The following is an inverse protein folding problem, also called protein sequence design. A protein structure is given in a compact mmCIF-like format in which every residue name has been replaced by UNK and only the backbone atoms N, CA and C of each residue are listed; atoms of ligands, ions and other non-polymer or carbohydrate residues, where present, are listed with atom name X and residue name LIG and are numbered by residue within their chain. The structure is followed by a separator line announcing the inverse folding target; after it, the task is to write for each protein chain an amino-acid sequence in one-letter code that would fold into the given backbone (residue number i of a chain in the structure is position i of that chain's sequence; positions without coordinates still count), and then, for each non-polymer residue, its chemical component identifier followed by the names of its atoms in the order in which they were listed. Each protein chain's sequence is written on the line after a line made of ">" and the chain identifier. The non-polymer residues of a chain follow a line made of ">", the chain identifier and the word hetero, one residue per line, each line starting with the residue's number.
data_IF_469033384225
#
_entry.id   IF_469033384225
#
_cell.length_a   1.000
_cell.length_b   1.000
_cell.length_c   1.000
_cell.angle_alpha   90.00
_cell.angle_beta   90.00
_cell.angle_gamma   90.00
#
_symmetry.space_group_name_H-M   'P 1'
#
loop_
_entity.id
_entity.type
_entity.pdbx_description
1 polymer ?
#
# COMPACT_ATOMS: atom_id res chain seq x y z
N UNK A 1 15.16 13.28 -26.48
CA UNK A 1 15.21 13.69 -24.77
C UNK A 1 16.29 13.23 -23.89
N UNK A 2 16.83 13.99 -22.85
CA UNK A 2 17.65 13.91 -22.32
C UNK A 2 17.53 12.86 -21.66
N UNK A 3 18.55 11.72 -20.71
CA UNK A 3 18.46 10.89 -20.09
C UNK A 3 17.61 11.34 -18.96
N UNK A 4 17.70 12.62 -18.16
CA UNK A 4 17.17 12.70 -17.03
C UNK A 4 15.68 13.12 -16.93
N UNK A 5 15.20 13.03 -18.08
CA UNK A 5 13.85 13.69 -18.90
C UNK A 5 13.02 12.26 -18.84
N UNK A 6 13.61 10.91 -19.27
CA UNK A 6 13.19 10.19 -19.06
C UNK A 6 13.12 9.06 -17.89
N UNK A 7 14.13 9.11 -17.09
CA UNK A 7 14.13 9.07 -15.77
C UNK A 7 12.79 9.71 -15.08
N UNK A 8 12.60 10.89 -15.05
CA UNK A 8 11.73 11.21 -14.04
C UNK A 8 10.51 10.68 -14.64
N UNK A 9 10.35 10.51 -16.07
CA UNK A 9 8.77 10.61 -16.52
C UNK A 9 8.33 8.92 -16.04
N UNK A 10 9.42 8.05 -15.90
CA UNK A 10 9.51 7.02 -15.73
C UNK A 10 8.97 6.55 -14.43
N UNK A 11 9.87 7.86 -13.43
CA UNK A 11 9.12 7.75 -11.69
C UNK A 11 7.88 8.04 -11.73
N UNK A 12 7.50 9.01 -12.50
CA UNK A 12 6.25 9.55 -12.29
C UNK A 12 5.11 8.35 -12.94
N UNK A 13 5.47 7.63 -13.72
CA UNK A 13 4.54 6.51 -14.53
C UNK A 13 4.25 5.33 -13.38
N UNK A 14 5.13 5.26 -12.63
CA UNK A 14 5.70 3.96 -11.56
C UNK A 14 4.18 4.97 -10.24
N UNK A 15 4.50 5.92 -9.94
CA UNK A 15 3.56 6.62 -8.62
C UNK A 15 2.29 7.14 -8.99
N UNK A 16 2.27 7.50 -10.53
CA UNK A 16 0.44 7.31 -10.49
C UNK A 16 -0.18 6.24 -10.57
N UNK A 17 0.62 5.01 -10.93
CA UNK A 17 -0.04 3.66 -10.38
C UNK A 17 -0.47 3.28 -9.12
N UNK A 18 0.47 3.59 -8.32
CA UNK A 18 0.32 3.51 -7.14
C UNK A 18 -0.84 4.16 -6.67
N UNK A 19 -0.77 5.75 -6.77
CA UNK A 19 -2.31 6.46 -6.29
C UNK A 19 -3.12 5.96 -7.06
N UNK A 20 -3.11 5.43 -8.26
CA UNK A 20 -4.86 5.00 -8.52
C UNK A 20 -5.15 3.78 -8.29
N UNK A 21 -4.29 2.75 -7.58
CA UNK A 21 -4.43 1.60 -6.50
C UNK A 21 -4.98 2.06 -5.45
N UNK A 22 -4.45 2.72 -4.99
CA UNK A 22 -4.57 3.26 -3.15
C UNK A 22 -6.13 4.53 -3.18
N UNK A 23 -5.94 4.76 -4.27
CA UNK A 23 -7.34 5.76 -4.80
C UNK A 23 -8.68 4.55 -4.62
N UNK A 24 -8.45 3.72 -5.73
CA UNK A 24 -9.56 3.42 -6.15
C UNK A 24 -10.03 1.84 -4.40
N UNK A 25 -8.94 2.15 -3.71
CA UNK A 25 -9.00 0.92 -2.60
C UNK A 25 -9.60 1.56 -1.80
N UNK A 26 -9.32 3.02 -1.33
CA UNK A 26 -9.93 4.05 -0.76
C UNK A 26 -11.35 4.28 -0.79
N UNK A 27 -11.44 4.94 -2.12
CA UNK A 27 -13.02 4.79 -2.88
C UNK A 27 -14.05 3.40 -2.42
N UNK A 28 -14.04 2.68 -2.73
CA UNK A 28 -14.13 1.09 -1.98
C UNK A 28 -14.61 1.29 -0.92
N UNK A 29 -13.67 1.27 -0.14
CA UNK A 29 -14.01 1.24 1.49
C UNK A 29 -14.83 2.41 2.01
N UNK A 30 -14.60 3.72 1.18
CA UNK A 30 -15.53 4.21 1.93
C UNK A 30 -17.13 4.30 1.39
N UNK A 31 -17.32 3.68 0.25
CA UNK A 31 -18.76 3.09 -0.29
C UNK A 31 -18.90 2.06 0.43
N UNK A 32 -18.68 1.06 0.76
CA UNK A 32 -18.79 -0.42 1.18
C UNK A 32 -20.41 -0.94 1.59
N UNK A 33 -20.57 0.14 2.31
CA UNK A 33 -22.21 -0.09 2.96
C UNK A 33 -22.67 -0.07 2.05
N UNK A 34 -22.78 1.49 0.62
CA UNK A 34 -23.38 1.53 -0.20
C UNK A 34 -23.67 0.11 -0.92
N UNK A 35 -22.68 0.13 -1.52
CA UNK A 35 -22.51 -0.95 -2.46
C UNK A 35 -22.80 -2.43 -2.04
N UNK A 36 -22.65 -2.49 -0.73
CA UNK A 36 -23.18 -3.68 -0.08
C UNK A 36 -25.04 -4.07 -0.14
N UNK A 37 -25.61 -2.80 -0.49
CA UNK A 37 -26.97 -2.66 -0.28
C UNK A 37 -27.18 -3.01 -1.77
N UNK A 38 -26.56 -2.43 -2.84
CA UNK A 38 -26.93 -2.71 -4.36
C UNK A 38 -26.50 -3.66 -5.00
N UNK A 39 -25.11 -4.36 -4.22
CA UNK A 39 -24.95 -5.44 -4.98
C UNK A 39 -24.95 -6.91 -4.45
N UNK A 40 -25.18 -6.79 -3.30
CA UNK A 40 -25.41 -8.06 -2.06
C UNK A 40 -27.05 -8.04 -1.16
N UNK A 41 -27.95 -7.92 -1.94
CA UNK A 41 -29.29 -7.30 -1.37
C UNK A 41 -29.73 -8.75 -0.30
N UNK A 42 -29.30 -8.36 0.71
CA UNK A 42 -29.99 -9.35 1.81
C UNK A 42 -31.18 -9.07 2.89
N UNK A 43 -31.94 -9.67 3.46
CA UNK A 43 -33.01 -9.57 4.31
C UNK A 43 -32.13 -8.77 5.89
N UNK A 44 -31.17 -8.65 5.74
CA UNK A 44 -30.59 -8.56 6.92
C UNK A 44 -29.40 -6.97 6.50
N UNK A 45 -29.61 -5.99 6.90
CA UNK A 45 -28.33 -5.16 5.87
C UNK A 45 -26.76 -5.59 6.63
N UNK A 46 -27.11 -6.08 7.56
CA UNK A 46 -25.28 -6.02 8.39
C UNK A 46 -24.45 -7.23 7.63
N UNK A 47 -25.35 -8.61 6.90
CA UNK A 47 -24.99 -9.46 5.82
C UNK A 47 -24.73 -9.07 4.25
N UNK A 48 -25.22 -7.77 4.12
CA UNK A 48 -24.94 -7.36 2.89
C UNK A 48 -23.82 -6.12 3.17
N UNK A 49 -23.62 -5.84 4.53
CA UNK A 49 -22.29 -5.00 4.30
C UNK A 49 -21.51 -5.83 4.94
N UNK A 50 -21.22 -7.09 5.76
CA UNK A 50 -20.15 -8.16 5.68
C UNK A 50 -19.79 -8.11 4.25
N UNK A 51 -20.57 -9.22 3.58
CA UNK A 51 -20.39 -9.25 2.07
C UNK A 51 -19.59 -8.14 1.39
N UNK A 52 -19.64 -6.89 1.29
CA UNK A 52 -19.51 -6.01 0.74
C UNK A 52 -17.75 -5.98 1.09
N UNK A 53 -17.53 -6.14 2.33
CA UNK A 53 -15.97 -6.32 2.35
C UNK A 53 -15.34 -7.28 2.47
N UNK A 54 -16.32 -8.40 2.51
CA UNK A 54 -15.63 -10.05 1.93
C UNK A 54 -15.38 -10.18 0.94
N UNK A 55 -16.00 -9.32 -0.53
CA UNK A 55 -15.25 -8.90 -1.72
C UNK A 55 -14.49 -7.84 -1.46
N UNK A 56 -14.08 -6.99 -0.86
CA UNK A 56 -12.65 -6.39 -0.38
C UNK A 56 -11.56 -6.72 0.04
N UNK A 57 -12.07 -7.84 0.95
CA UNK A 57 -10.88 -9.05 1.20
C UNK A 57 -10.13 -9.79 0.51
N UNK A 58 -11.12 -10.34 -0.58
CA UNK A 58 -11.28 -11.45 -1.54
C UNK A 58 -10.01 -10.53 -2.54
N UNK A 59 -10.08 -8.89 -3.13
CA UNK A 59 -9.20 -8.48 -3.60
C UNK A 59 -7.75 -8.64 -2.99
N UNK A 60 -7.83 -8.15 -1.73
CA UNK A 60 -6.15 -8.24 -1.15
C UNK A 60 -5.69 -9.77 -1.53
N UNK A 61 -6.80 -10.85 -1.36
CA UNK A 61 -6.06 -12.19 -1.13
C UNK A 61 -5.41 -12.87 -2.59
N UNK A 62 -5.89 -11.90 -3.90
CA UNK A 62 -6.06 -11.68 -4.62
C UNK A 62 -4.32 -11.20 -5.20
N UNK A 63 -3.96 -10.30 -3.99
CA UNK A 63 -2.53 -9.83 -4.42
C UNK A 63 -0.98 -10.56 -4.62
N UNK A 64 -1.20 -11.58 -3.67
CA UNK A 64 -0.20 -12.71 -3.83
C UNK A 64 -0.08 -13.67 -5.00
N UNK A 65 -1.10 -13.54 -5.16
CA UNK A 65 -1.35 -14.18 -6.51
C UNK A 65 -1.12 -13.81 -7.94
N UNK A 66 -1.70 -12.49 -7.96
CA UNK A 66 -0.87 -11.50 -9.13
C UNK A 66 0.64 -11.10 -8.95
N UNK A 67 0.97 -11.15 -7.68
CA UNK A 67 2.48 -10.93 -7.10
C UNK A 67 3.33 -12.27 -8.01
N UNK A 68 2.81 -13.58 -8.03
CA UNK A 68 3.61 -14.47 -8.54
C UNK A 68 3.40 -14.50 -9.92
N UNK A 69 1.73 -13.85 -10.42
CA UNK A 69 2.22 -13.94 -11.96
C UNK A 69 2.75 -12.64 -12.78
N UNK A 70 2.48 -11.57 -12.05
CA UNK A 70 3.31 -10.46 -12.54
C UNK A 70 4.59 -10.38 -12.81
N UNK A 71 4.65 -10.93 -11.71
CA UNK A 71 6.71 -10.74 -10.65
C UNK A 71 7.36 -11.85 -12.10
N UNK A 72 6.51 -12.85 -12.25
CA UNK A 72 7.16 -13.81 -13.49
C UNK A 72 7.06 -13.20 -14.80
N UNK A 73 5.65 -12.54 -15.16
CA UNK A 73 5.78 -12.47 -16.23
C UNK A 73 6.42 -10.67 -16.68
N UNK A 74 7.23 -10.52 -15.82
CA UNK A 74 8.05 -9.10 -15.50
C UNK A 74 9.41 -9.74 -15.59
N UNK A 75 9.38 -10.64 -15.45
CA UNK A 75 10.79 -11.28 -15.76
C UNK A 75 10.96 -11.60 -17.25
N UNK A 76 9.60 -12.15 -17.37
CA UNK A 76 10.03 -12.90 -19.25
C UNK A 76 9.76 -11.90 -20.00
N UNK A 77 8.73 -11.39 -20.03
CA UNK A 77 8.08 -10.75 -21.39
C UNK A 77 8.65 -8.93 -21.27
N UNK A 78 9.48 -8.59 -19.99
CA UNK A 78 9.81 -7.19 -19.65
C UNK A 78 8.67 -6.35 -18.88
N UNK A 79 9.31 -5.28 -18.16
CA UNK A 79 8.42 -4.68 -16.79
C UNK A 79 7.55 -4.05 -17.24
N UNK A 80 7.99 -3.49 -18.64
CA UNK A 80 6.86 -2.15 -19.01
C UNK A 80 5.63 -2.67 -19.76
N UNK A 81 5.94 -3.92 -20.02
CA UNK A 81 4.40 -4.70 -20.56
C UNK A 81 3.71 -4.79 -19.47
N UNK A 82 3.71 -5.80 -18.30
CA UNK A 82 3.22 -5.76 -17.33
C UNK A 82 3.02 -4.84 -16.63
N UNK A 83 3.44 -3.67 -16.44
CA UNK A 83 2.84 -2.04 -16.01
C UNK A 83 2.25 -1.60 -17.02
N UNK A 84 1.90 -1.92 -17.98
CA UNK A 84 0.91 -1.39 -19.00
C UNK A 84 0.09 -2.51 -18.62
N UNK A 85 0.04 -3.74 -18.70
CA UNK A 85 -1.18 -4.53 -18.63
C UNK A 85 -1.84 -4.39 -17.04
N UNK A 86 -0.80 -4.01 -16.45
CA UNK A 86 -1.23 -3.92 -14.59
C UNK A 86 -2.41 -2.31 -14.73
N UNK A 87 -2.25 -1.33 -15.20
CA UNK A 87 -2.68 -0.41 -15.27
C UNK A 87 -3.98 -0.57 -15.69
N UNK A 88 -4.31 -1.19 -16.93
CA UNK A 88 -5.64 -1.51 -17.52
C UNK A 88 -5.98 -2.59 -16.93
N UNK A 89 -5.80 -3.76 -16.08
CA UNK A 89 -6.81 -4.24 -15.28
C UNK A 89 -6.49 -3.66 -13.92
N UNK A 90 -6.37 -2.59 -13.53
CA UNK A 90 -7.26 -1.47 -12.40
C UNK A 90 -7.96 -0.58 -13.18
N UNK A 91 -7.40 0.14 -14.10
CA UNK A 91 -8.49 0.97 -14.77
C UNK A 91 -10.07 0.65 -15.39
N UNK A 92 -9.68 -0.55 -16.35
CA UNK A 92 -10.70 -1.16 -16.80
C UNK A 92 -11.88 -1.87 -15.66
N UNK A 93 -11.58 -2.62 -14.69
CA UNK A 93 -12.38 -2.69 -13.61
C UNK A 93 -12.52 -1.71 -12.93
N UNK A 94 -12.22 -0.95 -12.20
CA UNK A 94 -12.68 0.47 -11.77
C UNK A 94 -13.55 1.48 -12.40
N UNK A 95 -13.44 1.45 -14.12
CA UNK A 95 -14.30 2.09 -14.92
C UNK A 95 -16.27 1.04 -14.65
N UNK A 96 -15.82 -0.19 -14.99
CA UNK A 96 -16.91 -1.13 -14.61
C UNK A 96 -17.64 -0.90 -13.69
N UNK A 97 -17.15 -0.68 -12.28
CA UNK A 97 -17.84 -1.03 -11.12
C UNK A 97 -18.59 0.31 -11.01
N UNK A 98 -17.92 1.29 -11.51
CA UNK A 98 -18.92 3.12 -11.72
C UNK A 98 -19.68 2.60 -12.80
N UNK A 99 -20.05 1.54 -14.21
CA UNK A 99 -21.13 1.67 -14.35
C UNK A 99 -22.21 0.25 -14.08
N UNK A 100 -21.48 -0.52 -13.89
CA UNK A 100 -22.55 -1.54 -13.79
C UNK A 100 -23.39 -2.06 -13.34
N UNK A 101 -24.85 -2.23 -13.97
CA UNK A 101 -26.50 -2.09 -13.12
C UNK A 101 -26.32 -3.18 -11.98
N UNK A 102 -27.04 -2.63 -11.09
CA UNK A 102 -27.14 -3.57 -9.29
C UNK A 102 -27.90 -4.74 -9.85
N UNK A 103 -27.86 -5.09 -8.45
CA UNK A 103 -28.68 -6.52 -8.54
C UNK A 103 -30.37 -7.06 -8.86
N UNK A 104 -30.83 -5.53 -8.89
CA UNK A 104 -32.13 -5.32 -9.51
C UNK A 104 -32.51 -5.18 -10.56
N UNK A 105 -31.44 -5.12 -11.40
CA UNK A 105 -30.91 -5.81 -13.08
C UNK A 105 -30.25 -6.81 -13.44
N UNK A 106 -29.36 -6.90 -13.06
CA UNK A 106 -28.61 -8.07 -13.21
C UNK A 106 -28.54 -9.82 -12.00
N UNK A 107 -29.62 -9.69 -11.25
CA UNK A 107 -29.33 -10.12 -10.28
C UNK A 107 -28.30 -10.76 -9.56
N UNK A 108 -27.97 -12.03 -9.35
CA UNK A 108 -26.72 -13.04 -8.97
C UNK A 108 -25.16 -12.37 -9.55
N UNK A 109 -25.63 -12.08 -10.75
CA UNK A 109 -24.46 -11.90 -11.97
C UNK A 109 -23.92 -10.69 -11.25
N UNK A 110 -24.61 -9.64 -10.82
CA UNK A 110 -24.14 -8.21 -10.39
C UNK A 110 -23.06 -8.68 -9.23
N UNK A 111 -23.13 -9.72 -8.42
CA UNK A 111 -22.48 -9.57 -7.16
C UNK A 111 -21.02 -10.45 -7.88
N UNK A 112 -21.30 -11.38 -8.57
CA UNK A 112 -20.16 -12.44 -9.33
C UNK A 112 -19.15 -11.59 -10.20
N UNK A 113 -20.12 -10.88 -10.84
CA UNK A 113 -18.91 -9.65 -11.73
C UNK A 113 -18.15 -9.16 -11.42
N UNK A 114 -18.79 -8.42 -9.36
CA UNK A 114 -18.22 -7.38 -8.82
C UNK A 114 -16.69 -7.79 -8.46
N UNK A 115 -16.95 -9.25 -7.70
CA UNK A 115 -15.96 -10.06 -7.49
C UNK A 115 -14.71 -10.43 -8.59
N UNK A 116 -15.07 -10.24 -9.77
CA UNK A 116 -14.28 -11.20 -10.94
C UNK A 116 -13.47 -9.67 -11.13
N UNK A 117 -13.80 -8.49 -10.95
CA UNK A 117 -13.97 -7.19 -11.13
C UNK A 117 -12.53 -6.88 -9.97
N UNK A 118 -13.18 -7.41 -8.64
CA UNK A 118 -12.38 -7.04 -7.52
C UNK A 118 -10.90 -7.78 -7.47
N UNK A 119 -10.69 -9.41 -8.04
CA UNK A 119 -10.05 -9.96 -7.84
C UNK A 119 -8.97 -9.82 -9.14
N UNK A 120 -9.27 -9.57 -10.48
CA UNK A 120 -8.43 -8.76 -11.40
C UNK A 120 -7.82 -7.51 -10.67
N UNK A 121 -8.52 -6.56 -9.84
CA UNK A 121 -7.78 -5.60 -9.45
C UNK A 121 -6.37 -5.71 -8.60
N UNK A 122 -6.96 -6.76 -7.60
CA UNK A 122 -6.21 -7.35 -6.83
C UNK A 122 -4.75 -7.72 -7.30
N UNK A 123 -5.24 -8.74 -8.47
CA UNK A 123 -4.16 -8.90 -9.00
C UNK A 123 -3.14 -8.49 -9.48
N UNK A 124 -3.76 -7.17 -10.19
CA UNK A 124 -3.01 -6.45 -10.42
C UNK A 124 -2.11 -5.30 -9.53
N UNK A 125 -2.81 -5.96 -8.57
CA UNK A 125 -1.76 -4.66 -7.38
C UNK A 125 -0.17 -5.57 -7.27
N UNK A 126 -0.83 -6.94 -7.29
CA UNK A 126 0.68 -7.79 -6.28
C UNK A 126 2.24 -7.63 -6.74
N UNK A 127 1.68 -6.98 -8.33
CA UNK A 127 3.52 -7.00 -9.39
C UNK A 127 3.78 -5.80 -9.52
N UNK A 128 2.81 -4.49 -9.60
CA UNK A 128 2.80 -3.22 -9.82
C UNK A 128 3.93 -2.64 -9.42
N UNK A 129 3.74 -2.20 -7.88
CA UNK A 129 4.75 -1.60 -6.81
C UNK A 129 6.22 -2.12 -6.51
N UNK A 130 6.32 -3.38 -6.80
CA UNK A 130 7.68 -3.57 -7.03
C UNK A 130 8.35 -3.92 -8.05
N UNK A 131 7.92 -4.10 -9.79
CA UNK A 131 7.65 -3.56 -10.99
C UNK A 131 8.28 -2.06 -10.81
N UNK A 132 7.33 -1.04 -10.64
CA UNK A 132 7.71 0.07 -10.36
C UNK A 132 8.79 0.98 -9.89
N UNK A 133 8.84 0.00 -8.48
CA UNK A 133 10.50 0.75 -8.17
C UNK A 133 11.70 -0.41 -8.03
N UNK A 134 11.54 -1.52 -8.74
CA UNK A 134 12.71 -1.74 -9.56
C UNK A 134 13.44 -1.40 -11.18
N UNK A 135 12.21 -0.94 -11.51
CA UNK A 135 12.43 -0.11 -12.90
C UNK A 135 13.06 1.70 -13.02
N UNK A 136 12.60 1.76 -12.00
CA UNK A 136 12.75 3.33 -11.38
C UNK A 136 14.14 3.26 -10.66
N UNK A 137 14.23 2.19 -9.83
CA UNK A 137 16.03 2.48 -9.56
C UNK A 137 16.98 1.52 -10.32
N UNK A 138 16.61 1.44 -11.54
CA UNK A 138 17.65 0.81 -12.40
C UNK A 138 17.92 1.79 -13.39
N UNK A 139 17.16 3.16 -13.71
CA UNK A 139 16.58 4.38 -14.42
C UNK A 139 17.48 4.89 -13.57
N UNK A 140 17.64 4.72 -12.24
CA UNK A 140 18.13 6.41 -11.76
C UNK A 140 19.09 5.61 -11.16
N UNK A 141 20.52 5.85 -11.92
CA UNK A 141 21.52 5.26 -11.38
C UNK A 141 22.14 5.97 -9.84
N UNK A 142 22.28 7.25 -9.81
CA UNK A 142 22.60 8.20 -8.78
C UNK A 142 22.23 7.56 -7.36
N UNK A 143 23.30 6.66 -7.00
CA UNK A 143 23.16 6.68 -5.30
C UNK A 143 22.71 7.51 -4.30
N UNK A 144 22.73 8.63 -4.90
CA UNK A 144 22.28 9.97 -3.77
C UNK A 144 21.07 10.28 -3.69
N UNK A 145 20.26 9.63 -5.00
CA UNK A 145 18.83 9.96 -5.40
C UNK A 145 18.25 8.92 -5.42
N UNK A 146 18.50 7.32 -4.60
CA UNK A 146 17.83 6.17 -4.50
C UNK A 146 16.70 5.79 -3.47
N UNK A 147 17.12 6.42 -2.69
CA UNK A 147 16.45 6.86 -1.35
C UNK A 147 14.89 7.87 -1.93
N UNK A 148 15.25 8.57 -2.76
CA UNK A 148 13.90 9.21 -2.84
C UNK A 148 13.17 8.51 -4.03
N UNK A 149 13.89 8.24 -4.83
CA UNK A 149 13.54 6.97 -5.97
C UNK A 149 12.25 6.40 -5.38
N UNK A 150 13.03 5.54 -4.47
CA UNK A 150 12.03 4.67 -3.99
C UNK A 150 11.02 5.25 -2.68
N UNK A 151 10.81 6.37 -2.31
CA UNK A 151 9.75 6.65 -1.08
C UNK A 151 8.66 7.50 -2.35
N UNK A 152 8.67 7.83 -3.54
CA UNK A 152 7.83 8.19 -4.19
C UNK A 152 6.69 7.06 -4.41
N UNK A 153 7.40 6.29 -4.28
CA UNK A 153 5.95 4.83 -4.23
C UNK A 153 4.90 4.88 -2.91
N UNK A 154 5.33 4.73 -1.88
CA UNK A 154 5.11 5.21 -0.36
C UNK A 154 4.19 6.21 -0.42
N UNK A 155 4.79 7.32 -0.79
CA UNK A 155 4.13 8.63 -0.44
C UNK A 155 3.20 8.93 -1.68
N UNK A 156 3.19 7.69 -2.92
CA UNK A 156 1.79 7.98 -4.27
C UNK A 156 0.70 7.00 -3.37
N UNK A 157 1.29 5.73 -3.10
CA UNK A 157 0.13 5.18 -1.96
C UNK A 157 -0.80 6.11 -0.81
N UNK A 158 0.09 6.66 0.02
CA UNK A 158 -0.66 7.66 1.29
C UNK A 158 -1.54 8.81 0.34
N UNK A 159 -0.94 9.55 -0.53
CA UNK A 159 -1.71 10.42 -1.47
C UNK A 159 -2.86 9.70 -2.04
N UNK A 160 -2.81 8.61 -2.97
CA UNK A 160 -4.33 7.82 -3.48
C UNK A 160 -5.07 7.71 -2.35
N UNK A 161 -4.34 7.47 -1.26
CA UNK A 161 -5.88 7.16 -0.27
C UNK A 161 -6.36 8.29 0.39
N UNK A 162 -5.78 9.39 0.52
CA UNK A 162 -5.98 10.76 0.83
C UNK A 162 -7.03 11.53 -0.17
N UNK A 163 -6.63 10.98 -1.70
CA UNK A 163 -7.59 11.67 -2.69
C UNK A 163 -8.64 10.64 -3.05
N UNK A 164 -8.57 9.42 -2.65
CA UNK A 164 -9.78 8.41 -2.87
C UNK A 164 -10.91 9.10 -1.57
N UNK A 165 -10.70 9.26 -0.41
CA UNK A 165 -10.98 9.73 1.14
C UNK A 165 -12.03 11.13 0.53
N UNK A 166 -10.95 12.05 -0.30
CA UNK A 166 -11.00 14.01 -0.08
C UNK A 166 -11.94 13.60 -1.54
N UNK A 167 -12.32 12.77 -2.09
CA UNK A 167 -13.43 12.36 -3.04
C UNK A 167 -14.85 12.51 -2.63
N UNK A 168 -13.97 10.72 -2.09
CA UNK A 168 -15.81 10.34 -1.13
C UNK A 168 -16.62 11.79 -0.62
N UNK A 169 -15.37 12.05 0.46
CA UNK A 169 -16.45 13.13 1.39
C UNK A 169 -17.39 14.42 0.64
N UNK A 170 -15.84 15.11 -0.79
CA UNK A 170 -16.47 15.85 -1.43
C UNK A 170 -18.24 15.37 -2.22
N UNK A 171 -18.28 14.13 -2.62
CA UNK A 171 -19.61 13.41 -2.96
C UNK A 171 -20.42 13.54 -1.86
N UNK A 172 -20.66 13.34 -1.05
CA UNK A 172 -21.09 13.25 0.39
C UNK A 172 -21.58 14.64 0.82
N UNK A 173 -20.83 15.54 0.37
CA UNK A 173 -20.80 16.93 1.18
C UNK A 173 -21.81 17.79 0.17
N UNK A 174 -21.40 17.28 -1.02
CA UNK A 174 -22.77 18.27 -2.09
C UNK A 174 -23.67 17.08 -2.47
N UNK A 175 -24.44 16.17 -2.05
CA UNK A 175 -25.42 15.17 -2.60
C UNK A 175 -26.01 15.35 -1.68
N UNK A 176 -27.37 15.04 -1.18
CA UNK A 176 -27.73 14.52 -0.45
C UNK A 176 -27.98 12.76 0.05
N UNK A 177 -27.91 12.12 1.11
CA UNK A 177 -27.95 10.82 1.24
C UNK A 177 -28.80 10.00 0.20
N UNK A 178 -29.91 10.58 -0.10
CA UNK A 178 -30.35 10.04 -1.35
C UNK A 178 -30.28 9.65 -2.49
N UNK A 179 -29.54 10.92 -2.62
CA UNK A 179 -28.54 10.89 -4.37
C UNK A 179 -27.53 9.95 -3.98
N UNK A 180 -26.80 10.25 -2.57
CA UNK A 180 -25.59 9.06 -2.90
C UNK A 180 -25.82 7.77 -2.73
N UNK A 181 -26.84 7.50 -2.26
CA UNK A 181 -27.35 6.16 -1.96
C UNK A 181 -27.75 5.36 -3.55
N UNK A 182 -28.33 6.27 -4.32
CA UNK A 182 -29.10 5.81 -5.19
C UNK A 182 -28.56 5.48 -6.32
N UNK A 183 -26.99 6.90 -6.65
CA UNK A 183 -26.08 6.73 -8.26
C UNK A 183 -24.74 7.28 -7.60
N UNK A 184 -24.85 8.60 -6.61
CA UNK A 184 -23.37 9.48 -6.37
C UNK A 184 -22.37 8.90 -6.14
N UNK A 185 -22.22 7.65 -5.28
CA UNK A 185 -21.27 6.44 -4.89
C UNK A 185 -20.90 5.67 -6.01
N UNK A 186 -20.86 5.83 -7.50
CA UNK A 186 -20.68 5.78 -8.75
C UNK A 186 -19.52 7.00 -9.16
N UNK A 187 -19.72 7.98 -9.03
CA UNK A 187 -18.67 9.16 -8.81
C UNK A 187 -17.45 8.97 -9.14
N UNK A 188 -17.27 8.66 -8.00
CA UNK A 188 -15.60 8.55 -7.68
C UNK A 188 -14.89 7.09 -8.31
N UNK A 189 -15.86 6.42 -8.55
CA UNK A 189 -14.76 5.50 -9.56
C UNK A 189 -14.67 5.97 -10.99
N UNK A 190 -15.63 6.47 -11.12
CA UNK A 190 -15.53 7.41 -12.92
C UNK A 190 -14.29 8.56 -12.67
N UNK A 191 -13.90 9.22 -11.86
CA UNK A 191 -12.97 9.65 -11.54
C UNK A 191 -11.72 9.48 -11.45
N UNK A 192 -11.74 8.04 -10.87
CA UNK A 192 -10.51 7.05 -10.92
C UNK A 192 -10.14 6.88 -12.27
N UNK A 193 -11.14 6.87 -13.07
CA UNK A 193 -10.71 6.62 -15.00
C UNK A 193 -9.49 7.75 -15.26
N UNK A 194 -9.66 9.17 -14.85
CA UNK A 194 -9.60 10.16 -14.85
C UNK A 194 -7.71 10.07 -14.72
N UNK A 195 -7.47 9.29 -13.32
CA UNK A 195 -6.32 8.98 -12.94
C UNK A 195 -5.75 7.78 -13.74
N UNK A 196 -6.50 6.99 -14.47
CA UNK A 196 -5.87 5.83 -15.08
C UNK A 196 -5.35 6.34 -16.62
N UNK A 197 -6.06 7.24 -16.82
CA UNK A 197 -6.38 7.85 -18.15
C UNK A 197 -4.83 8.64 -18.56
N UNK A 198 -4.40 9.07 -16.94
CA UNK A 198 -3.20 10.14 -17.20
C UNK A 198 -1.64 9.43 -16.75
N UNK A 199 -1.99 8.05 -16.03
CA UNK A 199 -0.87 7.29 -16.10
C UNK A 199 -0.80 6.73 -16.80
N UNK A 200 -1.60 5.56 -17.91
CA UNK A 200 -1.35 5.35 -19.34
C UNK A 200 -0.61 6.19 -20.42
N UNK A 201 -0.96 7.04 -20.50
CA UNK A 201 -0.22 8.34 -21.42
C UNK A 201 1.11 8.73 -20.44
N UNK A 202 1.15 8.47 -19.29
CA UNK A 202 2.50 8.73 -19.08
C UNK A 202 3.37 7.30 -19.34
N UNK A 203 2.82 6.20 -19.00
CA UNK A 203 3.78 4.61 -19.33
C UNK A 203 3.29 4.70 -20.90
N UNK A 204 3.05 5.11 -21.87
CA UNK A 204 2.59 5.01 -23.31
C UNK A 204 4.14 5.50 -23.76
N UNK A 205 4.58 6.84 -23.00
CA UNK A 205 5.60 7.39 -24.09
C UNK A 205 7.27 6.38 -23.13
N UNK A 206 7.16 5.48 -22.77
CA UNK A 206 8.34 4.60 -22.10
C UNK A 206 9.05 4.04 -23.06
N UNK A 207 10.23 4.39 -23.36
CA UNK A 207 10.75 3.44 -24.71
C UNK A 207 10.68 2.02 -24.04
N UNK A 208 11.40 1.13 -25.46
CA UNK A 208 10.93 -0.42 -25.36
C UNK A 208 12.46 -0.86 -24.28
N UNK A 209 12.50 -1.45 -23.13
CA UNK A 209 13.36 -2.09 -22.40
C UNK A 209 13.32 -3.16 -23.40
N UNK A 210 14.63 -3.87 -23.62
CA UNK A 210 14.77 -5.09 -24.20
C UNK A 210 14.61 -5.95 -23.08
N UNK A 211 14.03 -7.17 -23.73
CA UNK A 211 13.72 -7.70 -22.06
C UNK A 211 15.10 -8.59 -21.62
N UNK A 212 15.47 -8.75 -20.40
CA UNK A 212 16.81 -9.84 -19.83
C UNK A 212 16.76 -10.46 -21.11
N UNK A 213 17.43 -10.92 -21.57
CA UNK A 213 18.41 -11.97 -22.20
C UNK A 213 17.88 -13.27 -21.36
N UNK A 214 17.29 -13.89 -22.28
CA UNK A 214 16.70 -15.13 -21.58
C UNK A 214 18.12 -15.77 -21.61
N UNK A 215 19.08 -16.09 -20.36
CA UNK A 215 19.99 -16.91 -20.13
C UNK A 215 19.72 -18.25 -20.49
N UNK A 216 20.18 -19.18 -21.08
CA UNK A 216 19.98 -20.46 -21.44
C UNK A 216 20.04 -20.45 -20.14
N UNK A 217 19.80 -21.90 -19.38
CA UNK A 217 19.17 -22.35 -18.23
C UNK A 217 18.63 -21.89 -16.88
N UNK A 218 18.15 -20.77 -17.05
CA UNK A 218 16.74 -20.34 -15.93
C UNK A 218 15.97 -21.21 -15.84
N UNK A 219 15.45 -21.22 -14.28
CA UNK A 219 14.39 -22.21 -14.06
C UNK A 219 12.93 -21.11 -14.53
N UNK A 220 11.92 -22.36 -14.94
CA UNK A 220 10.88 -21.63 -14.92
C UNK A 220 10.01 -20.64 -14.26
N UNK A 221 10.24 -21.06 -12.98
CA UNK A 221 9.55 -20.02 -11.30
C UNK A 221 11.13 -19.22 -10.99
N UNK A 222 11.09 -18.59 -11.02
CA UNK A 222 12.55 -17.85 -10.08
C UNK A 222 11.99 -17.76 -9.13
N UNK A 223 11.25 -17.52 -8.92
CA UNK A 223 10.42 -17.79 -7.10
C UNK A 223 10.59 -18.86 -6.51
N UNK A 224 10.92 -19.97 -6.88
CA UNK A 224 11.97 -21.03 -6.17
C UNK A 224 12.97 -21.23 -6.06
N UNK A 225 13.62 -20.85 -7.14
CA UNK A 225 14.85 -20.19 -6.86
C UNK A 225 15.35 -19.51 -5.76
N UNK A 226 14.98 -18.20 -5.65
CA UNK A 226 14.66 -17.70 -4.27
C UNK A 226 14.68 -18.17 -3.14
N UNK A 227 13.79 -19.31 -3.16
CA UNK A 227 13.09 -19.74 -2.00
C UNK A 227 14.62 -20.85 -1.70
N UNK A 228 15.18 -21.40 -2.09
CA UNK A 228 15.93 -22.39 -2.57
C UNK A 228 17.29 -22.20 -2.24
N UNK A 229 18.02 -20.82 -2.78
CA UNK A 229 18.73 -20.49 -2.51
C UNK A 229 18.65 -19.21 -1.74
N UNK A 230 17.95 -18.22 -1.05
CA UNK A 230 18.00 -17.34 -0.61
C UNK A 230 17.23 -17.10 0.46
N UNK A 231 16.89 -18.32 1.31
CA UNK A 231 15.84 -18.49 2.38
C UNK A 231 15.66 -17.28 3.42
N UNK A 232 17.17 -17.09 4.08
CA UNK A 232 17.22 -16.35 4.90
C UNK A 232 17.10 -14.98 4.66
N UNK A 233 17.50 -14.46 3.31
CA UNK A 233 17.18 -13.50 2.47
C UNK A 233 15.54 -13.19 2.53
N UNK A 234 15.00 -14.05 1.99
CA UNK A 234 13.14 -14.13 1.80
C UNK A 234 12.46 -13.89 3.59
N UNK A 235 13.06 -14.69 4.23
CA UNK A 235 12.53 -14.45 5.72
C UNK A 235 12.74 -13.00 6.11
N UNK A 236 13.91 -12.39 5.82
CA UNK A 236 14.40 -11.16 6.57
C UNK A 236 13.55 -10.42 6.21
N UNK A 237 12.76 -10.77 4.37
CA UNK A 237 12.46 -9.32 3.43
C UNK A 237 11.00 -9.42 4.06
N UNK A 238 10.32 -10.52 4.89
CA UNK A 238 9.24 -10.89 5.58
C UNK A 238 9.31 -10.06 6.96
N UNK A 239 10.59 -10.21 7.32
CA UNK A 239 10.41 -9.59 8.75
C UNK A 239 10.59 -8.27 8.54
N UNK A 240 11.68 -7.59 7.42
CA UNK A 240 11.27 -5.93 7.09
C UNK A 240 9.72 -5.66 6.85
N UNK A 241 9.58 -6.55 6.60
CA UNK A 241 7.63 -5.72 5.76
C UNK A 241 7.33 -5.74 7.42
N UNK A 242 7.19 -6.17 8.28
CA UNK A 242 6.55 -5.76 9.61
C UNK A 242 6.65 -4.53 9.94
N UNK A 243 7.15 -3.78 10.31
CA UNK A 243 7.62 -2.49 11.11
C UNK A 243 6.49 -1.58 9.78
N UNK A 244 6.79 -1.62 8.51
CA UNK A 244 6.41 -0.63 7.75
C UNK A 244 4.54 -0.76 7.55
N UNK A 245 4.36 -2.28 7.70
CA UNK A 245 2.92 -2.82 7.36
C UNK A 245 2.27 -2.54 8.78
N UNK A 246 2.45 -3.10 9.78
CA UNK A 246 1.59 -2.65 11.23
C UNK A 246 2.03 -1.41 11.56
N UNK A 247 2.75 -0.39 11.74
CA UNK A 247 2.80 0.91 11.44
C UNK A 247 2.21 1.60 10.70
N UNK A 248 1.70 1.30 9.21
CA UNK A 248 0.70 2.28 8.72
C UNK A 248 -0.45 2.04 8.83
N UNK A 249 -0.85 0.55 9.53
CA UNK A 249 -2.30 -0.28 9.55
C UNK A 249 -2.54 0.50 10.94
N UNK A 250 -1.72 0.51 11.77
CA UNK A 250 -2.31 0.38 12.97
C UNK A 250 -2.20 2.43 13.50
N UNK A 251 -1.16 2.96 12.84
CA UNK A 251 -1.01 4.26 12.47
C UNK A 251 -1.93 5.23 12.19
N UNK A 252 -2.82 4.48 10.97
CA UNK A 252 -3.27 5.41 9.47
C UNK A 252 -4.59 4.90 9.46
N UNK A 253 -4.94 3.70 10.00
CA UNK A 253 -5.84 2.81 9.59
C UNK A 253 -7.25 2.80 11.00
N UNK A 254 -6.26 1.86 11.95
CA UNK A 254 -6.62 1.71 12.58
C UNK A 254 -7.01 3.14 14.15
N UNK A 255 -6.10 3.52 13.55
CA UNK A 255 -5.86 4.96 14.77
C UNK A 255 -7.20 5.70 15.13
N UNK A 256 -7.91 6.15 14.14
CA UNK A 256 -9.70 6.38 13.96
C UNK A 256 -10.55 5.79 15.50
N UNK A 257 -10.02 4.44 15.01
CA UNK A 257 -11.19 3.40 16.19
C UNK A 257 -10.40 3.16 17.00
N UNK A 258 -9.22 3.43 17.38
CA UNK A 258 -8.94 3.62 18.58
C UNK A 258 -9.03 4.52 19.46
N UNK A 259 -8.89 5.90 19.00
CA UNK A 259 -9.34 7.29 19.69
C UNK A 259 -10.74 7.35 19.94
N UNK A 260 -11.57 7.02 19.03
CA UNK A 260 -13.24 6.98 19.18
C UNK A 260 -13.48 5.94 20.28
N UNK A 261 -13.12 4.94 20.14
CA UNK A 261 -13.25 3.80 20.95
C UNK A 261 -12.96 3.91 22.25
N UNK A 262 -11.45 3.52 22.24
CA UNK A 262 -11.14 3.39 23.68
C UNK A 262 -10.61 5.22 24.17
N UNK A 263 -9.80 5.95 23.95
CA UNK A 263 -9.64 6.83 24.27
C UNK A 263 -11.10 8.31 24.60
N UNK A 264 -11.81 7.76 23.61
CA UNK A 264 -13.33 8.40 23.53
C UNK A 264 -13.80 9.70 23.13
N UNK A 265 -12.61 9.71 22.14
CA UNK A 265 -12.73 10.72 21.33
C UNK A 265 -14.37 11.40 20.28
N UNK A 266 -14.32 12.53 19.74
CA UNK A 266 -15.22 12.43 18.05
C UNK A 266 -14.63 11.99 16.90
N UNK A 267 -15.51 11.04 16.34
CA UNK A 267 -15.16 10.62 14.97
C UNK A 267 -14.80 11.65 13.91
N UNK A 268 -15.05 12.93 13.75
CA UNK A 268 -14.98 14.08 13.70
C UNK A 268 -13.87 14.61 13.97
N UNK A 269 -13.47 14.94 14.93
CA UNK A 269 -11.54 14.67 15.01
C UNK A 269 -10.84 14.50 14.82
N UNK A 270 -11.18 12.61 15.21
CA UNK A 270 -9.94 11.45 15.06
C UNK A 270 -9.88 11.74 13.44
N UNK A 271 -11.15 11.55 12.81
CA UNK A 271 -10.60 11.68 11.06
C UNK A 271 -9.79 13.03 10.72
N UNK A 272 -9.56 14.14 11.17
CA UNK A 272 -9.30 15.41 10.91
C UNK A 272 -8.07 15.12 11.20
N UNK A 273 -8.06 15.03 12.38
CA UNK A 273 -6.54 14.60 13.05
C UNK A 273 -5.63 13.49 12.34
N UNK A 274 -6.24 12.59 12.15
CA UNK A 274 -5.83 11.46 10.97
C UNK A 274 -5.30 12.08 9.44
N UNK A 275 -6.45 12.59 8.88
CA UNK A 275 -6.18 13.35 7.76
C UNK A 275 -4.65 14.06 7.27
N UNK A 276 -4.94 15.07 8.61
CA UNK A 276 -3.96 16.49 8.49
C UNK A 276 -2.15 15.47 8.62
N UNK A 277 -2.41 13.97 9.86
CA UNK A 277 -1.00 13.46 9.98
C UNK A 277 -0.53 13.05 8.63
N UNK A 278 -2.12 11.90 8.01
CA UNK A 278 -1.50 11.33 6.74
C UNK A 278 -0.74 12.70 5.54
N UNK A 279 -1.20 13.89 5.29
CA UNK A 279 -0.77 14.89 4.37
C UNK A 279 0.40 15.34 4.67
N UNK A 280 0.92 15.22 6.08
CA UNK A 280 2.41 15.37 6.59
C UNK A 280 3.36 14.10 6.58
N UNK A 281 2.87 12.68 6.47
CA UNK A 281 3.47 12.04 6.21
C UNK A 281 3.76 11.63 4.88
N UNK A 282 2.38 12.47 3.84
CA UNK A 282 3.03 12.10 2.31
C UNK A 282 4.26 12.85 2.06
N UNK A 283 4.84 14.37 2.49
CA UNK A 283 5.39 15.37 2.02
C UNK A 283 6.90 14.54 2.88
N UNK A 284 6.41 14.28 4.29
CA UNK A 284 7.41 13.81 5.17
C UNK A 284 8.67 12.47 4.16
N UNK A 285 7.80 11.46 3.73
CA UNK A 285 8.10 10.16 3.10
C UNK A 285 9.38 10.77 1.80
N UNK A 286 9.21 11.87 1.05
CA UNK A 286 10.03 12.06 -0.43
C UNK A 286 11.25 12.69 0.37
N UNK A 287 11.33 13.62 2.13
CA UNK A 287 11.84 14.02 2.31
C UNK A 287 13.00 13.39 3.07
N UNK A 288 12.36 12.68 3.67
CA UNK A 288 13.23 11.43 4.05
C UNK A 288 14.21 10.48 3.28
N UNK A 289 13.60 10.13 2.07
CA UNK A 289 13.74 9.94 1.00
C UNK A 289 15.41 10.21 0.14
N UNK A 290 15.27 11.93 0.33
CA UNK A 290 16.01 12.76 0.04
C UNK A 290 16.98 12.60 1.22
N UNK A 291 17.12 12.80 2.53
CA UNK A 291 17.79 12.50 3.24
C UNK A 291 18.75 10.89 3.34
N UNK A 292 17.78 10.51 3.33
CA UNK A 292 18.54 8.80 2.87
C UNK A 292 19.59 8.81 2.25
N UNK A 293 20.04 9.50 1.10
CA UNK A 293 20.63 9.66 0.32
C UNK A 293 22.23 10.23 0.93
N UNK A 294 22.07 11.10 2.00
CA UNK A 294 23.13 11.43 2.78
C UNK A 294 23.37 10.23 4.28
N UNK A 295 22.68 10.44 4.72
CA UNK A 295 22.84 9.45 5.84
C UNK A 295 23.07 8.28 5.58
N UNK A 296 22.33 7.31 4.02
CA UNK A 296 22.54 5.63 3.72
C UNK A 296 21.20 5.12 4.36
N UNK A 297 20.53 4.44 3.20
CA UNK A 297 19.52 3.86 3.27
C UNK A 297 19.61 2.96 4.76
N UNK A 298 20.60 2.02 4.81
CA UNK A 298 20.12 1.11 5.95
C UNK A 298 20.53 1.89 7.36
N UNK A 299 20.80 2.99 7.47
CA UNK A 299 20.97 3.66 8.50
C UNK A 299 19.85 4.14 9.28
N UNK A 300 19.17 4.70 8.05
CA UNK A 300 17.48 5.29 8.20
C UNK A 300 16.75 4.57 8.53
N UNK A 301 16.84 3.00 7.87
CA UNK A 301 16.08 2.14 8.31
C UNK A 301 16.17 1.67 9.81
N UNK A 302 16.90 1.21 9.67
CA UNK A 302 17.99 0.67 11.48
C UNK A 302 17.73 1.76 12.60
N UNK A 303 17.29 3.23 12.11
CA UNK A 303 17.29 4.00 12.93
C UNK A 303 15.84 4.20 13.66
N UNK A 304 15.09 4.49 12.30
CA UNK A 304 13.43 4.22 12.64
C UNK A 304 13.38 3.34 13.13
N UNK A 305 13.50 2.21 13.05
CA UNK A 305 12.79 0.81 13.82
C UNK A 305 13.67 0.94 15.47
N UNK A 306 15.13 1.39 15.84
CA UNK A 306 15.26 1.71 17.02
C UNK A 306 14.66 2.78 17.93
N UNK A 307 14.26 3.54 17.03
CA UNK A 307 13.06 4.94 17.74
C UNK A 307 11.72 4.34 18.07
N UNK A 308 11.27 3.15 17.18
CA UNK A 308 9.74 2.77 16.70
C UNK A 308 10.12 1.99 18.37
N UNK A 309 10.92 1.17 18.25
CA UNK A 309 11.00 0.38 19.89
C UNK A 309 10.74 1.07 21.03
N UNK A 310 11.54 2.36 21.06
CA UNK A 310 11.46 2.68 22.04
C UNK A 310 10.36 4.02 22.65
N UNK A 311 10.32 4.64 21.65
CA UNK A 311 8.95 5.76 21.86
C UNK A 311 7.62 5.26 21.05
N UNK A 312 7.45 4.00 20.52
CA UNK A 312 6.12 3.45 20.39
C UNK A 312 5.00 3.70 21.62
N UNK A 313 5.12 3.12 22.58
CA UNK A 313 4.68 3.12 23.99
C UNK A 313 4.72 5.12 24.44
N UNK A 314 5.83 5.59 24.74
CA UNK A 314 5.53 7.22 25.14
C UNK A 314 4.76 7.47 23.95
N UNK A 315 4.78 7.74 22.85
CA UNK A 315 4.20 8.26 21.81
C UNK A 315 2.37 7.83 21.79
N UNK A 316 2.09 6.53 21.93
CA UNK A 316 0.86 6.02 22.14
C UNK A 316 0.43 6.55 23.65
N UNK A 317 0.81 6.78 25.14
CA UNK A 317 0.62 7.19 26.40
C UNK A 317 0.68 8.64 26.09
N UNK A 318 1.18 9.43 25.24
CA UNK A 318 0.55 11.09 24.77
C UNK A 318 -0.68 11.41 24.17
N UNK A 319 -0.92 9.84 23.38
CA UNK A 319 -2.66 9.89 22.46
C UNK A 319 -3.72 9.53 23.86
N UNK A 320 -3.32 8.82 25.09
CA UNK A 320 -4.41 8.67 25.73
C UNK A 320 -4.50 9.65 27.12
N UNK A 321 -3.97 11.15 26.67
CA UNK A 321 -4.22 12.34 27.93
C UNK A 321 -5.40 12.69 27.39
N UNK A 322 -6.16 12.56 26.57
CA UNK A 322 -7.71 12.96 26.32
C UNK A 322 -7.67 15.03 26.85
N UNK A 323 -6.52 15.17 25.05
CA UNK A 323 -5.83 16.48 24.94
C UNK A 323 -5.66 16.73 23.77
N UNK A 324 -6.33 17.27 22.74
CA UNK A 324 -6.75 17.41 21.42
C UNK A 324 -4.60 17.33 20.68
N UNK A 325 -3.93 18.49 21.44
CA UNK A 325 -3.06 18.72 21.29
C UNK A 325 -1.69 17.71 21.69
N UNK A 326 -2.08 16.76 22.47
CA UNK A 326 -1.06 15.79 23.07
C UNK A 326 -1.60 14.47 21.94
N UNK A 327 -2.49 14.45 21.79
CA UNK A 327 -2.93 13.41 20.63
C UNK A 327 -2.33 13.55 19.15
N UNK A 328 -2.95 14.90 18.52
CA UNK A 328 -1.72 15.65 17.32
C UNK A 328 -0.33 14.98 17.29
N UNK A 329 -0.10 15.41 18.60
CA UNK A 329 1.65 15.51 18.94
C UNK A 329 2.17 13.90 18.72
N UNK A 330 1.46 12.87 19.42
CA UNK A 330 1.32 11.60 19.88
C UNK A 330 1.17 11.02 18.18
N UNK A 331 0.33 11.33 17.30
CA UNK A 331 0.32 10.45 16.30
C UNK A 331 1.15 11.66 14.98
N UNK A 332 1.80 12.82 15.29
CA UNK A 332 2.81 13.36 14.72
C UNK A 332 4.02 12.54 14.82
N UNK A 333 4.75 12.51 16.02
CA UNK A 333 5.96 11.57 16.25
C UNK A 333 5.62 10.73 15.88
N UNK A 334 4.67 9.70 15.51
CA UNK A 334 4.29 8.59 14.53
C UNK A 334 5.09 8.67 13.33
N UNK A 335 4.28 9.65 12.66
CA UNK A 335 4.71 10.02 11.52
C UNK A 335 6.30 10.53 11.38
N UNK A 336 6.79 11.04 12.32
CA UNK A 336 8.35 11.08 12.02
C UNK A 336 8.80 9.63 12.24
N UNK A 337 8.61 8.71 12.67
CA UNK A 337 8.94 7.43 13.19
C UNK A 337 9.19 6.64 11.83
N UNK A 338 7.67 6.48 11.03
CA UNK A 338 6.96 5.57 10.42
C UNK A 338 7.68 6.02 8.47
N UNK A 339 7.22 7.96 8.41
CA UNK A 339 8.57 8.85 7.23
C UNK A 339 9.34 7.87 6.52
N UNK A 340 10.87 7.62 8.00
CA UNK A 340 12.14 7.40 7.50
C UNK A 340 11.85 5.94 7.13
N UNK A 341 11.49 4.94 7.98
CA UNK A 341 10.98 3.69 7.25
C UNK A 341 10.26 3.69 5.64
N UNK A 342 9.38 3.58 5.96
CA UNK A 342 8.30 3.50 4.55
C UNK A 342 9.35 4.54 3.17
N UNK A 343 9.89 5.81 3.31
CA UNK A 343 11.26 6.45 2.56
C UNK A 343 12.16 5.11 2.15
N UNK A 344 12.55 4.02 3.02
CA UNK A 344 13.72 3.71 2.61
C UNK A 344 13.53 2.01 2.47
N UNK A 345 12.16 1.71 2.38
CA UNK A 345 11.74 0.30 2.61
C UNK A 345 11.98 -0.78 1.17
N UNK A 346 11.19 0.49 -0.27
CA UNK A 346 10.76 -0.34 -1.25
C UNK A 346 12.38 -0.74 -1.98
N UNK A 347 13.59 0.35 -1.60
CA UNK A 347 14.97 0.38 -2.23
C UNK A 347 15.47 -0.39 -1.66
N UNK A 348 15.63 -0.62 -0.09
CA UNK A 348 16.14 -1.68 0.46
C UNK A 348 15.11 -2.78 0.31
N UNK A 349 14.08 -3.26 -0.22
CA UNK A 349 13.80 -4.51 -0.54
C UNK A 349 14.19 -5.15 -2.20
N UNK A 350 14.38 -3.94 -2.75
CA UNK A 350 14.64 -4.20 -4.31
C UNK A 350 16.40 -4.68 -4.33
N UNK A 351 17.39 -4.04 -3.73
CA UNK A 351 18.54 -4.48 -3.32
C UNK A 351 18.92 -5.89 -2.74
N UNK A 352 17.77 -6.40 -1.67
CA UNK A 352 18.31 -7.64 -0.76
C UNK A 352 18.52 -8.85 -1.92
N UNK A 353 17.53 -8.72 -3.11
CA UNK A 353 17.53 -9.98 -3.61
C UNK A 353 18.45 -9.83 -5.16
N UNK A 354 18.85 -10.20 -5.73
CA UNK A 354 19.93 -10.18 -7.32
C UNK A 354 18.86 -9.74 -8.05
N UNK A 355 19.09 -8.89 -9.34
CA UNK A 355 18.55 -9.42 -10.42
C UNK A 355 17.72 -9.90 -11.17
N UNK A 356 18.53 -10.86 -10.70
CA UNK A 356 17.49 -12.22 -11.40
C UNK A 356 16.21 -12.75 -10.84
N UNK A 357 16.37 -12.18 -9.90
CA UNK A 357 14.85 -12.43 -8.62
C UNK A 357 14.73 -11.93 -8.16
N UNK A 358 14.78 -10.44 -8.48
CA UNK A 358 14.36 -9.34 -7.56
C UNK A 358 12.73 -9.02 -7.59
N UNK A 359 12.52 -9.07 -8.91
CA UNK A 359 10.89 -8.80 -9.12
C UNK A 359 10.26 -10.03 -8.31
N UNK A 360 10.54 -10.93 -8.25
CA UNK A 360 9.57 -12.50 -7.52
C UNK A 360 9.52 -12.59 -6.52
N UNK A 361 10.95 -12.40 -5.79
CA UNK A 361 11.67 -12.45 -4.00
C UNK A 361 10.89 -10.88 -3.71
N UNK A 362 10.87 -10.02 -4.04
CA UNK A 362 10.78 -9.32 -3.66
C UNK A 362 8.86 -8.79 -3.37
N UNK A 363 8.16 -9.20 -4.37
CA UNK A 363 6.68 -9.05 -4.49
C UNK A 363 6.12 -10.06 -3.69
N UNK A 364 6.51 -11.64 -3.67
CA UNK A 364 5.88 -12.38 -2.57
C UNK A 364 6.20 -12.05 -1.50
N UNK A 365 7.68 -11.95 -0.81
CA UNK A 365 7.95 -11.29 0.25
C UNK A 365 6.88 -10.18 1.53
N UNK A 366 6.77 -9.47 0.43
CA UNK A 366 5.96 -7.73 0.40
C UNK A 366 4.67 -8.16 0.79
N UNK A 367 4.09 -9.27 -0.08
CA UNK A 367 2.87 -9.16 0.03
C UNK A 367 2.24 -10.52 1.36
N UNK A 368 3.13 -11.48 2.09
CA UNK A 368 3.12 -11.98 2.70
C UNK A 368 3.14 -11.31 4.01
N UNK A 369 4.41 -10.33 3.94
CA UNK A 369 4.37 -9.46 4.96
C UNK A 369 3.41 -8.60 5.63
N UNK A 370 3.11 -8.23 4.39
CA UNK A 370 1.61 -7.34 4.57
C UNK A 370 0.66 -8.21 5.21
N UNK A 371 0.25 -9.41 4.60
CA UNK A 371 -0.76 -9.71 4.77
C UNK A 371 -0.77 -10.44 6.18
N UNK A 372 0.41 -10.80 7.03
CA UNK A 372 0.61 -11.50 8.50
C UNK A 372 0.70 -9.70 9.44
N UNK A 373 1.43 -8.92 8.63
CA UNK A 373 1.64 -7.71 10.11
C UNK A 373 0.86 -6.37 9.54
N UNK A 374 0.19 -6.59 8.40
CA UNK A 374 -0.54 -5.34 8.26
C UNK A 374 -2.37 -5.48 8.38
N UNK A 375 -2.46 -6.53 7.89
CA UNK A 375 -3.62 -7.31 7.32
C UNK A 375 -4.25 -7.61 9.14
N UNK A 376 -3.63 -8.28 9.93
CA UNK A 376 -3.60 -9.11 10.98
C UNK A 376 -3.50 -8.22 12.28
N UNK A 377 -2.83 -6.85 12.15
CA UNK A 377 -2.41 -6.14 13.35
C UNK A 377 -3.45 -5.12 13.80
N UNK A 378 -4.51 -4.62 13.05
CA UNK A 378 -5.88 -3.59 13.67
C UNK A 378 -6.50 -4.79 14.45
N UNK A 379 -7.04 -5.89 13.70
CA UNK A 379 -7.58 -6.97 14.24
C UNK A 379 -7.29 -7.98 15.51
N UNK A 380 -5.86 -7.87 15.61
CA UNK A 380 -5.21 -8.28 17.16
C UNK A 380 -5.23 -7.36 17.99
N UNK A 381 -4.55 -5.88 17.31
CA UNK A 381 -5.19 -5.04 18.14
C UNK A 381 -6.57 -4.56 19.34
N UNK A 382 -7.62 -4.52 18.08
CA UNK A 382 -9.10 -4.72 18.87
C UNK A 382 -9.08 -6.03 20.14
N UNK A 383 -8.58 -7.13 19.71
CA UNK A 383 -9.04 -8.24 20.25
C UNK A 383 -7.88 -8.21 21.70
N UNK A 384 -6.56 -7.96 21.35
CA UNK A 384 -6.18 -7.57 22.93
C UNK A 384 -7.04 -6.66 23.74
N UNK A 385 -7.56 -5.44 23.40
CA UNK A 385 -7.89 -4.53 24.00
C UNK A 385 -9.49 -4.76 24.34
N UNK A 386 -10.15 -5.79 23.95
CA UNK A 386 -11.38 -6.41 24.13
C UNK A 386 -10.76 -7.60 25.26
N UNK A 387 -9.74 -7.97 25.35
CA UNK A 387 -9.10 -8.65 26.31
C UNK A 387 -9.14 -8.05 27.59
N UNK A 388 -8.82 -6.94 28.08
CA UNK A 388 -8.43 -5.94 29.14
C UNK A 388 -6.70 -6.29 28.93
N UNK A 389 -5.89 -6.27 28.10
CA UNK A 389 -4.74 -6.43 28.03
C UNK A 389 -4.09 -5.20 28.07
N UNK A 390 -4.99 -3.87 27.68
CA UNK A 390 -4.61 -2.23 28.36
C UNK A 390 -4.69 -1.47 26.56
N UNK A 391 -5.36 -0.17 27.12
CA UNK A 391 -5.09 0.85 25.91
C UNK A 391 -4.14 0.56 25.14
N UNK A 392 -2.93 0.62 25.73
CA UNK A 392 -1.82 0.69 25.10
C UNK A 392 -1.37 -0.76 24.04
N UNK A 393 -2.48 -1.71 23.64
CA UNK A 393 -2.22 -2.96 22.76
C UNK A 393 -1.55 -3.13 21.63
N UNK A 394 -1.84 -1.84 21.31
CA UNK A 394 -1.34 -1.51 19.65
C UNK A 394 0.00 -0.76 19.61
N UNK A 395 0.50 -0.04 20.73
CA UNK A 395 1.90 0.57 20.93
C UNK A 395 2.74 -1.19 21.50
N UNK A 396 2.21 -2.11 21.61
CA UNK A 396 3.42 -3.42 22.27
C UNK A 396 3.05 -4.18 20.64
N UNK A 397 1.85 -4.00 19.91
CA UNK A 397 2.12 -5.04 18.56
C UNK A 397 3.34 -3.70 17.69
N UNK A 398 3.05 -2.38 17.79
CA UNK A 398 3.85 -1.95 16.60
C UNK A 398 5.63 -1.97 17.36
N UNK A 399 6.20 -2.08 18.62
CA UNK A 399 6.62 -1.99 19.22
C UNK A 399 8.17 -3.46 19.00
N UNK A 400 6.75 -4.66 18.75
CA UNK A 400 7.36 -5.89 18.32
C UNK A 400 7.84 -5.89 16.79
N UNK A 401 6.79 -5.47 15.72
CA UNK A 401 6.55 -5.35 14.55
C UNK A 401 8.50 -4.47 14.43
N UNK A 402 8.52 -3.33 14.96
CA UNK A 402 10.15 -2.75 15.10
C UNK A 402 10.99 -3.29 15.67
N UNK A 403 10.90 -4.41 16.94
CA UNK A 403 12.09 -5.55 16.96
C UNK A 403 12.11 -6.06 15.92
N UNK A 404 11.39 -6.91 14.99
CA UNK A 404 10.89 -7.93 13.93
C UNK A 404 12.00 -7.76 12.87
N UNK A 405 11.80 -6.35 12.42
CA UNK A 405 11.94 -5.67 11.43
C UNK A 405 13.39 -5.29 12.03
N UNK A 406 13.70 -4.57 13.02
CA UNK A 406 14.98 -4.11 13.25
C UNK A 406 16.33 -5.43 13.42
N UNK A 407 15.94 -6.67 13.55
CA UNK A 407 16.86 -8.22 13.84
C UNK A 407 16.51 -8.40 12.35
N UNK A 408 15.45 -8.01 11.48
CA UNK A 408 15.61 -8.61 10.23
C UNK A 408 16.39 -7.82 8.96
N UNK A 409 16.55 -6.34 9.57
CA UNK A 409 17.88 -5.40 8.61
C UNK A 409 19.01 -5.84 9.06
N UNK A 410 19.45 -6.07 10.20
CA UNK A 410 20.53 -6.64 10.85
C UNK A 410 21.36 -8.23 10.10
N UNK A 411 20.11 -8.93 10.20
CA UNK A 411 20.49 -10.36 9.77
C UNK A 411 20.40 -10.41 8.50
N UNK A 412 19.88 -9.94 7.29
CA UNK A 412 19.77 -9.42 6.07
C UNK A 412 21.60 -9.35 5.63
N UNK A 413 21.79 -10.37 4.39
CA UNK A 413 22.96 -10.94 4.42
C UNK A 413 23.96 -9.74 3.05
N UNK A 414 22.87 -9.12 2.53
CA UNK A 414 23.29 -8.54 1.34
C UNK A 414 22.92 -6.57 1.67
N UNK A 415 24.28 -6.23 1.50
CA UNK A 415 24.20 -4.64 1.67
C UNK A 415 23.83 -4.14 0.20
N UNK A 416 24.05 -2.77 0.16
CA UNK A 416 23.54 -2.07 -1.01
C UNK A 416 25.11 -2.32 -1.81
N UNK A 417 24.67 -2.78 -3.14
CA UNK A 417 26.30 -2.52 -3.78
C UNK A 417 26.93 -1.51 -3.43
N UNK A 418 28.07 -1.34 -3.35
CA UNK A 418 28.95 -0.56 -2.64
C UNK A 418 29.27 0.61 -4.62
N UNK A 419 28.87 0.13 -5.38
CA UNK A 419 29.29 0.72 -7.01
C UNK A 419 27.58 0.86 -7.44
#
# INVERSE_FOLDING_TARGET
>A
MTAHSHARRTALAGVIGNVLEWYDFAVYGFFAVTIGKHFFPTDDPAVSVVLSFGVFAVGFLARPVGALIFGHLGDVIGRRRVLMISILMMAIPTFLIGVMPTYDTLGVFAPIILILLRLAQGASVGGELTGSVTFMLEEMSDKKTRGLAGSWSFSGAVAGVLLGSAVGTLVVSVLDADQVAAWGWRLPFLAGVVIAICGFMLRRGLEHEKPPAAAEGRSPIPLFDALREHPRDMLCAVGITAFTATGFYLMFVYITTYLTGVVGETEAFAFEMNTINMMILVVMIPVWGWLSGKIGIQKVLVGSSLVGIVASIPLFTLMDHQHHIMEFLGQFGMVMIIAPFQSCFATRMAFLFPKDLRMSAFSVTYNIGLAVFGGAAPAAAAYLIEQQVGGLSPAYLLTGAAVISFISLLAARRDEPAT
#
